data_IF_044247016093
#
_entry.id   IF_044247016093
#
_cell.length_a   1.000
_cell.length_b   1.000
_cell.length_c   1.000
_cell.angle_alpha   90.00
_cell.angle_beta   90.00
_cell.angle_gamma   90.00
#
_symmetry.space_group_name_H-M   'P 1'
#
loop_
_entity.id
_entity.type
_entity.pdbx_description
1 polymer ?
#
# COMPACT_ATOMS: atom_id res chain seq x y z
N UNK A 1 -9.38 -66.53 8.63
CA UNK A 1 -10.31 -68.13 8.25
C UNK A 1 -10.97 -67.61 7.27
N UNK A 2 -10.81 -68.83 6.50
CA UNK A 2 -11.67 -69.13 5.27
C UNK A 2 -11.24 -68.15 3.68
N UNK A 3 -10.32 -68.35 2.73
CA UNK A 3 -10.56 -69.49 2.17
C UNK A 3 -11.30 -68.53 0.66
N UNK A 4 -10.62 -68.43 -0.72
CA UNK A 4 -10.82 -69.52 -2.03
C UNK A 4 -11.70 -68.24 -2.68
N UNK A 5 -10.97 -68.19 -4.08
CA UNK A 5 -10.67 -69.35 -4.83
C UNK A 5 -9.93 -68.81 -6.19
N UNK A 6 -8.74 -69.12 -6.71
CA UNK A 6 -8.52 -68.81 -7.75
C UNK A 6 -8.97 -70.08 -8.34
N UNK A 7 -9.70 -70.03 -9.79
CA UNK A 7 -10.38 -70.98 -11.12
C UNK A 7 -11.20 -70.50 -11.71
N UNK A 8 -10.68 -69.86 -13.31
CA UNK A 8 -10.18 -70.83 -14.17
C UNK A 8 -9.44 -70.20 -15.40
N UNK A 9 -8.25 -70.76 -15.73
CA UNK A 9 -7.53 -70.76 -17.01
C UNK A 9 -7.74 -72.19 -17.91
N UNK A 10 -8.14 -72.11 -18.86
CA UNK A 10 -8.16 -72.76 -20.09
C UNK A 10 -8.51 -72.16 -21.10
N UNK A 11 -7.86 -72.04 -22.26
CA UNK A 11 -7.23 -72.70 -23.49
C UNK A 11 -5.83 -72.19 -24.05
N UNK A 12 -5.37 -73.19 -24.05
CA UNK A 12 -4.16 -73.39 -24.86
C UNK A 12 -4.71 -74.07 -26.16
N UNK A 13 -4.19 -73.08 -27.57
CA UNK A 13 -3.31 -73.80 -28.53
C UNK A 13 -2.80 -72.61 -29.66
N UNK A 14 -1.75 -73.01 -30.14
CA UNK A 14 -0.78 -72.06 -30.98
C UNK A 14 -0.70 -72.52 -31.97
N UNK A 15 -0.03 -72.26 -33.09
CA UNK A 15 1.08 -70.94 -33.40
C UNK A 15 0.82 -69.96 -34.60
N UNK A 16 1.92 -69.30 -35.42
CA UNK A 16 3.11 -68.69 -35.82
C UNK A 16 3.24 -67.30 -36.07
N UNK A 17 4.72 -67.04 -35.82
CA UNK A 17 5.26 -66.19 -36.66
C UNK A 17 4.80 -65.47 -37.20
N UNK A 18 5.06 -64.15 -36.66
CA UNK A 18 6.06 -62.95 -37.82
C UNK A 18 4.86 -61.90 -38.67
N UNK A 19 4.49 -60.70 -38.06
CA UNK A 19 4.90 -59.95 -38.69
C UNK A 19 4.81 -58.36 -38.26
N UNK A 20 5.80 -57.60 -37.52
CA UNK A 20 6.49 -56.35 -37.33
C UNK A 20 5.61 -55.16 -38.30
N UNK A 21 4.40 -55.12 -37.48
CA UNK A 21 3.82 -53.82 -38.33
C UNK A 21 4.45 -52.32 -37.30
N UNK A 22 5.03 -51.77 -37.69
CA UNK A 22 4.98 -50.29 -37.06
C UNK A 22 4.25 -49.96 -36.99
N UNK A 23 3.13 -49.74 -35.80
CA UNK A 23 2.44 -48.90 -35.40
C UNK A 23 3.12 -47.41 -35.25
N UNK A 24 3.57 -46.39 -36.03
CA UNK A 24 3.28 -45.38 -36.16
C UNK A 24 2.27 -44.62 -34.96
N UNK A 25 2.91 -44.44 -33.80
CA UNK A 25 1.40 -43.64 -32.99
C UNK A 25 1.95 -42.05 -33.26
N UNK A 26 0.56 -41.20 -34.01
CA UNK A 26 0.72 -40.35 -34.12
C UNK A 26 0.45 -40.24 -32.94
N UNK A 27 1.30 -39.46 -32.00
CA UNK A 27 1.37 -38.85 -30.73
C UNK A 27 1.31 -37.21 -31.34
N UNK A 28 0.24 -36.85 -31.30
CA UNK A 28 -0.54 -35.77 -32.10
C UNK A 28 0.13 -34.90 -30.39
N UNK A 29 1.05 -33.68 -30.23
CA UNK A 29 1.56 -32.92 -29.69
C UNK A 29 0.28 -32.27 -29.28
N UNK A 30 -0.06 -32.24 -28.10
CA UNK A 30 -1.35 -31.54 -27.32
C UNK A 30 -1.03 -30.01 -28.60
N UNK A 31 -2.24 -29.70 -28.83
CA UNK A 31 -1.98 -28.58 -29.82
C UNK A 31 -1.60 -27.57 -28.96
N UNK A 32 -0.56 -26.79 -29.60
CA UNK A 32 0.68 -25.67 -29.26
C UNK A 32 -0.90 -24.09 -28.70
N UNK A 33 -0.83 -24.54 -27.13
CA UNK A 33 -1.75 -24.03 -26.10
C UNK A 33 -1.57 -21.92 -26.64
N UNK A 34 -3.17 -22.17 -27.90
CA UNK A 34 -3.42 -20.78 -28.62
C UNK A 34 -2.41 -19.67 -28.09
N UNK A 35 -1.36 -19.05 -28.81
CA UNK A 35 -0.58 -17.50 -28.18
C UNK A 35 -1.66 -16.58 -27.22
N UNK A 36 -1.64 -16.55 -25.99
CA UNK A 36 -2.62 -16.06 -25.43
C UNK A 36 -2.04 -14.29 -25.56
N UNK A 37 -2.60 -13.69 -26.53
CA UNK A 37 -2.33 -12.57 -26.78
C UNK A 37 -2.48 -11.26 -25.70
N UNK A 38 -1.44 -11.55 -24.66
CA UNK A 38 -1.16 -10.75 -24.07
C UNK A 38 -1.53 -9.38 -23.77
N UNK A 39 -1.47 -8.32 -24.99
CA UNK A 39 -1.32 -7.47 -25.89
C UNK A 39 -2.75 -6.96 -25.64
N UNK A 40 -3.29 -7.37 -25.87
CA UNK A 40 -5.79 -7.11 -26.08
C UNK A 40 -5.95 -7.25 -24.19
N UNK A 41 -5.30 -8.08 -23.18
CA UNK A 41 -5.83 -8.24 -22.06
C UNK A 41 -4.95 -7.48 -21.20
N UNK A 42 -3.72 -6.38 -21.94
CA UNK A 42 -3.07 -5.50 -21.02
C UNK A 42 -3.47 -4.53 -20.77
N UNK A 43 -4.46 -3.93 -21.39
CA UNK A 43 -5.44 -2.78 -21.25
C UNK A 43 -6.38 -2.67 -20.13
N UNK A 44 -6.85 -4.43 -19.98
CA UNK A 44 -8.46 -4.88 -19.40
C UNK A 44 -8.58 -4.48 -17.99
N UNK A 45 -6.82 -4.54 -17.39
CA UNK A 45 -6.78 -3.79 -15.94
C UNK A 45 -7.15 -2.88 -15.70
N UNK A 46 -8.49 -2.94 -13.98
CA UNK A 46 -9.38 -1.83 -13.93
C UNK A 46 -8.88 -0.51 -13.81
N UNK A 47 -7.73 -0.55 -12.91
CA UNK A 47 -7.00 1.08 -13.15
C UNK A 47 -6.22 1.30 -14.36
N UNK A 48 -6.31 0.73 -15.53
CA UNK A 48 -5.86 1.20 -16.75
C UNK A 48 -7.32 2.02 -17.52
N UNK A 49 -8.69 1.31 -17.08
CA UNK A 49 -9.86 1.37 -17.50
C UNK A 49 -10.27 3.25 -17.14
N UNK A 50 -11.61 3.69 -17.82
CA UNK A 50 -11.24 5.17 -17.91
C UNK A 50 -12.76 5.42 -16.66
N UNK A 51 -12.35 6.32 -15.67
CA UNK A 51 -13.33 6.70 -14.52
C UNK A 51 -14.35 6.91 -15.37
N UNK A 52 -15.40 6.15 -14.85
CA UNK A 52 -16.62 6.43 -15.16
C UNK A 52 -17.51 6.78 -13.59
N UNK A 53 -18.00 7.56 -13.73
CA UNK A 53 -18.74 8.67 -12.98
C UNK A 53 -19.59 7.65 -12.58
N UNK A 54 -19.90 7.18 -11.59
CA UNK A 54 -21.63 6.58 -11.13
C UNK A 54 -22.65 7.32 -10.32
N UNK A 55 -23.80 7.07 -10.69
CA UNK A 55 -24.61 7.85 -10.13
C UNK A 55 -24.85 6.61 -8.93
N UNK A 56 -25.24 7.70 -7.65
CA UNK A 56 -25.48 7.30 -6.15
C UNK A 56 -26.36 6.18 -6.29
N UNK A 57 -26.80 4.61 -5.57
CA UNK A 57 -28.08 3.94 -6.11
C UNK A 57 -29.05 4.81 -5.10
N UNK A 58 -30.34 4.11 -5.49
CA UNK A 58 -31.13 4.27 -4.93
C UNK A 58 -31.76 4.15 -3.63
N UNK A 59 -31.59 4.54 -2.25
CA UNK A 59 -32.18 4.77 -1.05
C UNK A 59 -33.43 4.01 -0.90
N UNK A 60 -33.34 3.09 0.28
CA UNK A 60 -34.38 2.33 1.15
C UNK A 60 -35.47 3.45 1.99
N UNK A 61 -36.43 3.73 2.42
CA UNK A 61 -36.68 4.78 3.48
C UNK A 61 -36.24 4.91 4.28
N UNK A 62 -35.65 3.74 4.57
CA UNK A 62 -34.77 3.32 6.39
C UNK A 62 -33.57 4.22 6.23
N UNK A 63 -33.35 3.93 5.24
CA UNK A 63 -31.71 4.51 5.09
C UNK A 63 -31.66 6.03 5.02
N UNK A 64 -32.81 7.14 4.36
CA UNK A 64 -32.57 8.34 4.14
C UNK A 64 -32.25 9.13 5.37
N UNK A 65 -32.69 8.74 6.74
CA UNK A 65 -32.12 9.61 7.64
C UNK A 65 -30.91 9.74 7.87
N UNK A 66 -30.04 8.52 7.80
CA UNK A 66 -28.87 7.82 8.19
C UNK A 66 -27.66 8.62 7.12
N UNK A 67 -28.17 8.15 5.72
CA UNK A 67 -27.34 8.98 4.88
C UNK A 67 -27.09 10.98 4.69
N UNK A 68 -25.50 11.06 4.62
CA UNK A 68 -25.22 12.86 5.27
C UNK A 68 -24.60 12.69 3.89
N UNK A 69 -23.96 11.71 3.22
CA UNK A 69 -22.53 11.78 1.65
C UNK A 69 -23.16 11.01 0.48
N UNK A 70 -23.29 11.45 -0.56
CA UNK A 70 -23.10 10.63 -1.80
C UNK A 70 -22.93 9.66 -1.61
N UNK A 71 -21.63 9.03 -1.02
CA UNK A 71 -20.92 7.43 -0.40
C UNK A 71 -21.37 6.66 0.27
N UNK A 72 -22.52 7.55 1.04
CA UNK A 72 -22.94 6.15 2.21
C UNK A 72 -24.06 5.79 0.89
N UNK A 73 -24.55 6.17 0.07
CA UNK A 73 -25.96 5.34 -0.36
C UNK A 73 -25.16 4.40 -1.40
N UNK A 74 -23.47 4.16 -1.28
CA UNK A 74 -23.22 2.66 -1.56
C UNK A 74 -22.91 1.57 -0.97
N UNK A 75 -22.82 2.49 0.55
CA UNK A 75 -22.43 1.83 1.66
C UNK A 75 -23.89 0.83 1.81
N UNK A 76 -24.72 1.32 1.90
CA UNK A 76 -26.27 1.57 2.12
C UNK A 76 -26.73 -0.06 1.21
N UNK A 77 -26.79 0.84 0.30
CA UNK A 77 -26.88 -0.11 -0.84
C UNK A 77 -26.39 -1.77 -0.69
N UNK A 78 -25.02 -1.67 -0.42
CA UNK A 78 -24.11 -2.85 0.01
C UNK A 78 -24.74 -3.67 1.31
N UNK A 79 -24.72 -2.77 2.61
CA UNK A 79 -25.09 -3.15 3.99
C UNK A 79 -26.58 -3.60 3.54
N UNK A 80 -28.05 -4.00 2.20
CA UNK A 80 -28.79 -3.81 2.27
C UNK A 80 -28.65 -5.11 0.92
N UNK A 81 -27.94 -5.42 0.58
CA UNK A 81 -28.00 -6.42 -0.52
C UNK A 81 -27.49 -7.70 0.62
N UNK A 82 -26.92 -7.48 1.79
CA UNK A 82 -26.07 -8.26 2.72
C UNK A 82 -27.12 -8.78 3.58
N UNK A 83 -28.41 -8.02 3.75
CA UNK A 83 -29.24 -7.71 4.71
C UNK A 83 -28.62 -7.39 6.43
N UNK A 84 -27.62 -6.25 6.14
CA UNK A 84 -27.07 -5.85 7.55
C UNK A 84 -27.99 -4.62 7.70
N UNK A 85 -27.74 -3.94 8.62
CA UNK A 85 -27.56 -3.12 9.03
C UNK A 85 -26.96 -1.83 9.95
N UNK A 86 -26.46 -0.51 9.75
CA UNK A 86 -25.42 0.54 9.81
C UNK A 86 -25.55 0.27 11.52
N UNK A 87 -24.40 0.25 12.04
CA UNK A 87 -24.14 0.66 13.68
C UNK A 87 -24.68 1.83 14.02
N UNK A 88 -25.73 1.95 15.34
CA UNK A 88 -25.34 3.10 15.77
C UNK A 88 -24.44 3.55 16.26
N UNK A 89 -24.59 5.02 15.77
CA UNK A 89 -23.37 6.37 16.08
C UNK A 89 -23.00 6.12 17.94
N UNK A 90 -21.63 5.94 17.74
CA UNK A 90 -21.08 6.07 19.51
C UNK A 90 -21.03 6.84 19.90
N UNK A 91 -21.15 6.75 21.56
CA UNK A 91 -21.50 7.65 22.61
C UNK A 91 -20.17 8.70 22.09
N UNK A 92 -20.65 10.02 22.75
CA UNK A 92 -19.47 11.08 22.25
C UNK A 92 -18.47 10.66 23.15
N UNK A 93 -18.46 10.02 24.47
CA UNK A 93 -17.14 10.10 24.83
C UNK A 93 -16.38 9.23 23.86
N UNK A 94 -16.62 8.06 23.25
CA UNK A 94 -15.88 7.20 22.55
C UNK A 94 -15.80 7.57 21.17
N UNK A 95 -16.45 8.92 20.94
CA UNK A 95 -16.20 9.48 19.76
C UNK A 95 -14.62 10.20 19.64
N UNK A 96 -15.17 11.54 20.93
CA UNK A 96 -14.02 12.40 21.32
C UNK A 96 -12.47 11.70 21.26
N UNK A 97 -12.84 10.26 22.10
CA UNK A 97 -11.34 9.36 22.29
C UNK A 97 -10.80 8.46 21.24
N UNK A 98 -11.83 8.18 20.07
CA UNK A 98 -11.26 8.14 18.64
C UNK A 98 -10.62 8.73 18.13
N UNK A 99 -10.86 9.88 17.79
CA UNK A 99 -10.72 11.44 16.66
C UNK A 99 -9.01 11.65 17.64
N UNK A 100 -9.16 11.55 18.82
CA UNK A 100 -7.63 12.31 19.73
C UNK A 100 -6.53 11.30 18.94
N UNK A 101 -7.03 9.65 19.30
CA UNK A 101 -6.05 8.68 19.15
C UNK A 101 -5.69 8.61 17.33
N UNK A 102 -6.75 8.66 16.74
CA UNK A 102 -6.51 8.22 15.30
C UNK A 102 -5.92 9.58 14.63
N UNK A 103 -6.07 11.02 14.81
CA UNK A 103 -5.29 12.25 14.20
C UNK A 103 -4.03 12.55 15.18
N UNK A 104 -3.99 12.04 16.50
CA UNK A 104 -2.96 12.76 17.40
C UNK A 104 -2.55 11.57 17.77
N UNK A 105 -2.66 10.41 17.95
CA UNK A 105 -2.03 9.13 18.81
C UNK A 105 -1.84 9.70 20.16
N UNK A 106 -2.54 10.24 20.38
CA UNK A 106 -2.52 10.38 21.88
C UNK A 106 -3.97 10.52 22.46
N UNK A 107 -4.33 10.71 23.92
CA UNK A 107 -5.43 10.69 24.35
C UNK A 107 -5.72 12.08 24.85
N UNK A 108 -7.23 12.39 24.63
CA UNK A 108 -7.97 13.45 25.33
C UNK A 108 -7.35 13.75 26.92
N UNK A 109 -7.46 14.90 27.10
CA UNK A 109 -7.67 15.53 28.85
C UNK A 109 -8.96 14.81 29.35
N UNK A 110 -9.35 14.96 30.62
CA UNK A 110 -10.42 15.12 31.01
C UNK A 110 -11.72 16.30 30.67
N UNK A 111 -10.86 17.47 30.61
CA UNK A 111 -11.43 18.54 30.32
C UNK A 111 -11.73 18.39 29.01
N UNK A 112 -11.14 18.43 28.11
CA UNK A 112 -11.20 18.30 26.52
C UNK A 112 -12.76 16.85 26.43
N UNK A 113 -12.73 16.42 27.56
CA UNK A 113 -13.55 15.47 27.05
C UNK A 113 -14.87 15.70 27.73
N UNK A 114 -15.02 16.56 28.92
CA UNK A 114 -16.31 16.98 29.70
C UNK A 114 -16.68 18.12 28.82
N UNK A 115 -16.21 18.70 27.92
CA UNK A 115 -16.47 20.28 27.03
C UNK A 115 -17.12 19.34 26.37
N UNK A 116 -16.40 18.73 25.22
CA UNK A 116 -16.82 17.66 23.91
C UNK A 116 -18.11 17.28 24.45
N UNK A 117 -18.54 16.70 25.78
CA UNK A 117 -19.77 15.98 26.07
C UNK A 117 -20.72 16.63 26.61
N UNK A 118 -20.44 18.08 26.42
CA UNK A 118 -21.66 18.35 27.12
C UNK A 118 -21.74 19.94 26.23
N UNK A 119 -21.16 19.85 25.26
CA UNK A 119 -21.41 20.75 23.72
C UNK A 119 -22.58 20.34 23.02
N UNK A 120 -23.90 20.94 22.92
CA UNK A 120 -25.31 20.51 22.47
C UNK A 120 -24.81 21.27 20.98
N UNK A 121 -24.02 21.96 20.45
CA UNK A 121 -23.85 22.66 19.19
C UNK A 121 -23.83 21.71 17.98
N UNK A 122 -24.60 21.20 17.15
CA UNK A 122 -24.65 20.47 16.06
C UNK A 122 -23.56 20.71 15.26
N UNK A 123 -22.34 21.08 15.35
CA UNK A 123 -21.50 21.55 14.98
C UNK A 123 -20.31 21.29 15.88
N UNK A 124 -20.43 20.72 16.50
CA UNK A 124 -19.61 20.44 17.55
C UNK A 124 -18.83 19.03 17.12
N UNK A 125 -19.05 18.09 17.15
CA UNK A 125 -17.84 16.79 16.15
C UNK A 125 -17.14 17.64 14.97
N UNK A 126 -17.85 18.48 14.15
CA UNK A 126 -16.83 19.05 12.78
C UNK A 126 -16.28 19.99 13.39
N UNK A 127 -16.56 20.72 14.52
CA UNK A 127 -15.15 21.68 14.90
C UNK A 127 -14.41 21.16 15.76
N UNK A 128 -14.32 19.89 16.54
CA UNK A 128 -13.27 19.80 17.02
C UNK A 128 -12.47 18.80 15.74
N UNK A 129 -13.22 18.27 14.70
CA UNK A 129 -12.32 17.55 13.86
C UNK A 129 -11.27 18.51 13.31
N UNK A 130 -11.76 19.71 12.72
CA UNK A 130 -10.92 21.41 12.27
C UNK A 130 -9.87 21.20 13.23
N UNK A 131 -10.28 21.45 14.68
CA UNK A 131 -8.87 22.11 15.68
C UNK A 131 -8.03 21.04 16.05
N UNK A 132 -8.12 19.06 15.89
CA UNK A 132 -7.92 18.15 15.85
C UNK A 132 -6.78 18.06 14.02
N UNK A 133 -7.04 18.53 13.35
CA UNK A 133 -6.20 18.85 11.74
C UNK A 133 -5.42 19.58 11.84
N UNK A 134 -5.86 21.03 12.89
CA UNK A 134 -5.03 22.49 12.65
C UNK A 134 -4.02 22.38 13.90
N UNK A 135 -3.93 21.17 14.57
CA UNK A 135 -2.92 21.13 15.61
C UNK A 135 -1.55 20.85 14.90
N UNK A 136 -0.28 21.67 15.02
CA UNK A 136 0.86 20.91 14.73
C UNK A 136 1.16 19.32 15.53
N UNK A 137 0.65 18.82 16.09
CA UNK A 137 0.35 16.99 16.62
C UNK A 137 -0.14 16.31 15.24
N UNK A 138 -0.63 16.76 14.58
CA UNK A 138 -1.46 15.99 13.60
C UNK A 138 -0.28 15.28 12.73
N UNK A 139 0.96 16.79 11.89
CA UNK A 139 1.77 16.13 11.10
C UNK A 139 2.98 15.74 12.17
N UNK A 140 2.90 15.98 13.24
CA UNK A 140 3.78 14.53 13.78
C UNK A 140 3.41 13.24 13.86
N UNK A 141 2.18 13.33 14.28
CA UNK A 141 1.47 11.71 14.14
C UNK A 141 1.89 11.08 12.45
N UNK A 142 1.04 11.95 11.41
CA UNK A 142 0.98 11.14 10.18
C UNK A 142 2.33 10.98 9.45
N UNK A 143 3.06 12.32 9.60
CA UNK A 143 4.43 12.01 9.56
C UNK A 143 5.43 10.70 9.52
N UNK A 144 5.26 9.97 10.62
CA UNK A 144 5.44 8.64 11.58
C UNK A 144 5.01 7.78 10.18
N UNK A 145 3.69 7.51 10.03
CA UNK A 145 3.74 6.67 9.32
C UNK A 145 4.18 6.94 7.70
N UNK A 146 4.03 8.04 7.24
CA UNK A 146 5.29 8.14 6.00
C UNK A 146 6.45 7.78 6.34
N UNK A 147 7.32 8.19 6.80
CA UNK A 147 8.53 7.85 7.22
C UNK A 147 8.85 6.25 7.75
N UNK A 148 7.80 5.61 7.51
CA UNK A 148 7.67 4.34 7.93
C UNK A 148 7.80 3.77 6.69
N UNK A 149 6.54 4.03 5.72
CA UNK A 149 6.59 3.64 4.48
C UNK A 149 8.01 3.54 3.76
N UNK A 150 8.86 4.67 3.80
CA UNK A 150 9.84 5.20 3.36
C UNK A 150 11.17 4.59 3.64
N UNK A 151 11.32 3.91 4.79
CA UNK A 151 12.26 3.44 5.74
C UNK A 151 13.37 4.34 6.34
N UNK A 152 12.77 5.30 6.08
CA UNK A 152 13.50 6.49 7.35
C UNK A 152 14.22 5.91 8.58
N UNK A 153 15.33 6.27 8.09
CA UNK A 153 16.31 6.16 9.85
C UNK A 153 17.27 7.57 10.02
N UNK A 154 17.49 7.21 11.46
CA UNK A 154 18.70 8.60 12.06
C UNK A 154 19.90 7.85 11.67
N UNK A 155 19.78 6.42 11.22
CA UNK A 155 21.11 5.12 10.98
C UNK A 155 21.10 5.02 9.70
N UNK A 156 22.52 4.53 8.84
CA UNK A 156 22.59 3.67 7.85
C UNK A 156 21.77 2.65 8.29
N UNK A 157 21.05 2.13 9.39
CA UNK A 157 20.27 0.69 8.72
C UNK A 157 20.79 -0.36 8.20
N UNK A 158 21.95 -0.82 8.07
CA UNK A 158 22.97 -1.76 7.23
C UNK A 158 24.39 -2.04 7.62
N UNK A 159 24.76 -3.24 7.91
CA UNK A 159 25.84 -4.35 8.04
C UNK A 159 26.59 -3.09 9.38
N UNK A 160 27.79 -2.11 8.77
CA UNK A 160 28.27 -1.12 9.81
C UNK A 160 27.36 0.31 10.02
N UNK A 161 26.26 -0.10 10.97
CA UNK A 161 25.11 0.98 11.49
C UNK A 161 25.61 1.91 11.59
N UNK A 162 25.72 3.25 11.13
CA UNK A 162 25.88 4.29 11.82
C UNK A 162 25.13 5.93 11.61
N UNK A 163 25.28 6.58 12.74
CA UNK A 163 24.46 7.66 12.68
C UNK A 163 24.54 8.36 11.61
N UNK A 164 23.68 8.83 11.10
CA UNK A 164 23.44 10.08 9.87
C UNK A 164 22.77 11.52 11.04
N UNK A 165 23.83 12.36 10.69
CA UNK A 165 23.42 13.36 11.17
C UNK A 165 22.83 14.49 11.15
N UNK A 166 22.45 14.34 9.72
CA UNK A 166 21.59 15.23 8.85
C UNK A 166 20.70 14.52 8.13
N UNK A 167 19.64 13.50 9.26
CA UNK A 167 18.50 12.88 8.45
C UNK A 167 17.51 13.40 9.00
N UNK A 168 17.37 14.23 10.52
CA UNK A 168 16.20 15.01 10.53
C UNK A 168 15.48 16.07 9.96
N UNK A 169 16.22 16.69 9.00
CA UNK A 169 15.47 17.71 8.34
C UNK A 169 14.52 16.98 7.37
N UNK A 170 14.94 16.15 6.73
CA UNK A 170 13.98 15.07 6.10
C UNK A 170 12.84 15.13 6.79
N UNK A 171 12.79 14.75 8.16
CA UNK A 171 11.51 14.20 8.72
C UNK A 171 10.64 15.69 8.96
N UNK A 172 11.73 16.76 9.37
CA UNK A 172 10.36 17.97 9.57
C UNK A 172 10.25 18.75 8.68
N UNK A 173 10.87 18.41 7.25
CA UNK A 173 10.23 18.36 6.08
C UNK A 173 8.57 17.58 5.88
N UNK A 174 8.59 16.38 6.68
CA UNK A 174 7.19 15.60 6.11
C UNK A 174 6.14 16.16 7.26
N UNK A 175 6.80 16.23 8.29
CA UNK A 175 6.01 17.02 9.07
C UNK A 175 5.57 18.36 9.27
N UNK A 176 6.30 19.26 8.58
CA UNK A 176 5.50 20.81 7.90
C UNK A 176 4.67 19.98 6.44
N UNK A 177 4.63 19.84 5.71
CA UNK A 177 4.09 18.95 4.71
C UNK A 177 2.98 19.09 5.11
N UNK A 178 2.95 17.68 5.83
CA UNK A 178 1.32 17.52 6.26
C UNK A 178 0.99 18.76 7.26
N UNK A 179 1.15 19.31 8.25
CA UNK A 179 0.52 20.63 9.10
C UNK A 179 0.24 21.56 7.95
N UNK A 180 1.06 21.76 6.79
CA UNK A 180 0.56 22.80 5.79
C UNK A 180 -0.18 22.54 4.93
N UNK A 181 -1.35 21.31 4.81
CA UNK A 181 -2.03 20.09 4.07
C UNK A 181 -1.18 20.77 2.48
N UNK A 182 0.20 20.49 2.04
CA UNK A 182 0.63 20.11 1.16
C UNK A 182 0.15 19.43 -0.25
N UNK A 183 0.03 20.16 -1.35
CA UNK A 183 -1.08 19.05 -2.44
C UNK A 183 0.28 18.57 -2.63
N UNK A 184 -0.48 17.59 -2.78
CA UNK A 184 0.58 15.51 -3.31
C UNK A 184 1.40 15.92 -4.60
N UNK A 185 1.07 16.80 -5.70
CA UNK A 185 1.88 16.66 -6.82
C UNK A 185 2.83 17.82 -6.10
N UNK A 186 2.79 18.61 -5.60
CA UNK A 186 4.23 19.54 -4.69
C UNK A 186 4.91 18.70 -3.83
N UNK A 187 4.37 17.75 -3.20
CA UNK A 187 5.07 16.89 -2.40
C UNK A 187 6.00 15.75 -3.42
N UNK A 188 5.55 15.12 -3.86
CA UNK A 188 6.25 14.38 -4.37
C UNK A 188 7.40 15.06 -5.55
N UNK A 189 7.08 15.97 -6.30
CA UNK A 189 7.83 16.87 -7.23
C UNK A 189 9.36 17.01 -5.74
N UNK A 190 9.53 17.70 -4.82
CA UNK A 190 10.36 18.02 -3.96
C UNK A 190 10.84 17.36 -3.41
N UNK A 191 10.26 15.73 -2.99
CA UNK A 191 11.09 14.52 -2.62
C UNK A 191 12.01 13.96 -4.10
N UNK A 192 11.30 14.00 -5.41
CA UNK A 192 11.84 13.33 -6.13
C UNK A 192 12.90 14.12 -7.02
N UNK A 193 12.82 15.56 -7.03
CA UNK A 193 13.60 16.64 -7.79
C UNK A 193 13.52 17.85 -7.27
N UNK A 194 13.39 17.64 -5.51
CA UNK A 194 13.38 19.54 -5.26
C UNK A 194 14.61 20.42 -4.97
N UNK A 195 15.78 19.88 -5.48
CA UNK A 195 17.11 20.60 -5.70
C UNK A 195 16.83 21.23 -6.68
N UNK A 196 16.36 20.43 -7.82
CA UNK A 196 16.91 21.00 -9.47
C UNK A 196 15.17 21.66 -9.55
N UNK A 197 14.11 21.64 -9.06
CA UNK A 197 12.36 22.45 -9.45
C UNK A 197 12.46 23.45 -8.36
N UNK A 198 13.02 23.09 -7.31
CA UNK A 198 12.94 24.56 -6.17
C UNK A 198 14.57 24.52 -5.31
N UNK A 199 15.13 25.02 -6.21
CA UNK A 199 16.74 24.87 -5.28
C UNK A 199 16.92 25.71 -4.36
N UNK A 200 16.29 27.03 -4.01
CA UNK A 200 16.15 27.95 -3.48
C UNK A 200 15.28 28.09 -2.10
N UNK A 201 14.42 27.10 -1.70
CA UNK A 201 13.62 26.88 -1.26
C UNK A 201 13.83 25.51 -0.02
N UNK A 202 13.51 25.81 1.43
CA UNK A 202 14.02 25.10 2.56
C UNK A 202 13.65 23.66 2.05
N UNK A 203 12.09 23.88 1.29
CA UNK A 203 11.41 22.29 1.40
C UNK A 203 11.93 21.78 -0.18
N UNK A 204 12.29 22.40 -0.98
CA UNK A 204 13.12 21.77 -1.89
C UNK A 204 14.97 21.54 -2.07
N UNK A 205 15.24 21.85 -0.69
CA UNK A 205 16.67 20.85 -0.05
C UNK A 205 16.64 20.00 0.87
N UNK A 206 15.36 20.30 1.85
CA UNK A 206 15.32 19.02 2.60
C UNK A 206 14.18 18.15 2.07
N UNK A 207 13.84 18.39 1.01
CA UNK A 207 12.53 17.42 0.62
C UNK A 207 13.41 15.80 -0.53
N UNK A 208 14.58 16.28 -0.89
CA UNK A 208 15.53 15.09 -1.29
C UNK A 208 16.11 13.94 -0.27
N UNK A 209 15.96 14.66 0.33
CA UNK A 209 16.47 13.33 1.90
C UNK A 209 15.64 12.26 1.66
N UNK A 210 14.42 12.35 0.96
CA UNK A 210 13.66 11.09 0.55
C UNK A 210 14.44 9.98 -0.09
N UNK A 211 15.17 10.69 -1.45
CA UNK A 211 16.24 9.83 -2.24
C UNK A 211 17.42 9.10 -1.16
N UNK A 212 17.48 9.62 -0.35
CA UNK A 212 18.41 9.05 0.73
C UNK A 212 18.06 8.05 1.80
N UNK A 213 16.53 8.01 1.83
CA UNK A 213 16.14 7.54 2.95
C UNK A 213 16.17 6.08 2.58
N UNK A 214 16.55 5.04 3.54
CA UNK A 214 16.20 3.86 3.57
C UNK A 214 18.10 3.20 3.58
N UNK A 215 18.22 2.37 3.47
CA UNK A 215 19.17 1.24 4.27
C UNK A 215 20.21 2.06 3.46
N UNK A 216 21.73 2.07 4.17
CA UNK A 216 22.90 2.13 3.06
C UNK A 216 24.26 1.41 3.62
N UNK A 217 24.97 1.21 2.81
CA UNK A 217 25.72 0.60 2.76
C UNK A 217 27.26 1.14 3.25
N UNK A 218 27.55 1.12 4.37
CA UNK A 218 29.07 1.82 4.87
C UNK A 218 30.04 1.52 3.73
N UNK A 219 29.95 0.25 4.08
CA UNK A 219 31.45 -0.72 3.76
C UNK A 219 31.75 -0.49 1.89
N UNK A 220 30.55 -0.83 1.66
CA UNK A 220 30.73 -0.57 -0.35
C UNK A 220 30.81 0.59 -0.35
N UNK A 221 30.25 1.76 0.34
CA UNK A 221 30.48 3.22 -0.55
C UNK A 221 31.78 3.84 -0.17
N UNK A 222 31.79 3.73 1.32
CA UNK A 222 33.22 4.55 2.49
C UNK A 222 34.66 3.59 2.25
N UNK A 223 34.56 2.02 2.03
CA UNK A 223 36.09 1.53 2.32
C UNK A 223 36.04 0.88 1.27
N UNK A 224 35.35 0.54 0.06
CA UNK A 224 35.62 -0.23 -0.99
C UNK A 224 35.55 1.00 -1.96
N UNK A 225 36.50 1.15 -3.02
CA UNK A 225 36.80 2.02 -4.00
C UNK A 225 36.12 1.54 -4.94
N UNK A 226 35.71 2.66 -6.11
CA UNK A 226 35.01 2.50 -7.42
C UNK A 226 35.82 1.64 -8.20
N UNK A 227 36.95 2.07 -8.05
CA UNK A 227 38.22 1.09 -8.67
C UNK A 227 38.38 -0.30 -8.19
N UNK A 228 37.89 -0.99 -7.80
CA UNK A 228 37.40 -2.15 -7.41
C UNK A 228 35.73 -3.03 -7.99
N UNK A 229 35.78 -4.32 -8.65
CA UNK A 229 34.56 -4.40 -9.00
C UNK A 229 33.08 -4.04 -8.24
N UNK A 230 33.70 -4.64 -6.45
CA UNK A 230 32.75 -4.94 -5.33
C UNK A 230 32.08 -3.14 -5.23
N UNK A 231 33.11 -2.38 -4.98
CA UNK A 231 32.84 -1.18 -4.90
C UNK A 231 31.54 -0.31 -6.06
N UNK A 232 31.52 -0.81 -7.21
CA UNK A 232 30.67 -0.30 -8.64
C UNK A 232 29.80 -1.28 -8.84
N UNK A 233 29.78 -2.57 -7.83
CA UNK A 233 28.64 -3.18 -7.73
C UNK A 233 27.75 -2.80 -6.74
N UNK A 234 28.22 -1.93 -5.29
CA UNK A 234 27.58 -1.29 -4.06
C UNK A 234 26.95 -0.24 -4.72
N UNK A 235 27.34 0.26 -5.71
CA UNK A 235 26.75 1.66 -6.18
C UNK A 235 25.81 1.31 -7.27
N UNK A 236 25.93 0.61 -7.84
CA UNK A 236 24.87 0.17 -8.61
C UNK A 236 23.17 -0.66 -8.59
N UNK A 237 23.74 -1.13 -7.16
CA UNK A 237 22.77 -1.41 -6.27
C UNK A 237 22.19 -0.28 -5.19
N UNK A 238 23.05 0.36 -4.94
CA UNK A 238 22.19 1.14 -3.89
C UNK A 238 21.46 2.39 -5.11
N UNK A 239 21.93 2.47 -6.02
CA UNK A 239 21.05 3.38 -7.01
C UNK A 239 19.62 2.56 -7.60
N UNK A 240 19.79 1.43 -7.63
CA UNK A 240 18.88 0.43 -7.89
C UNK A 240 17.61 0.20 -7.27
N UNK A 241 18.11 0.52 -5.70
CA UNK A 241 16.94 0.62 -5.14
C UNK A 241 16.70 2.14 -4.59
N UNK A 242 17.17 3.04 -5.08
CA UNK A 242 16.41 4.50 -4.39
C UNK A 242 15.63 4.71 -5.79
N UNK A 243 16.21 3.66 -6.91
CA UNK A 243 14.72 3.85 -8.15
C UNK A 243 13.81 2.82 -7.60
N UNK A 244 13.63 1.37 -7.15
CA UNK A 244 12.48 0.74 -6.69
C UNK A 244 11.78 1.83 -5.37
N UNK A 245 12.68 2.45 -4.74
CA UNK A 245 12.00 2.80 -3.24
C UNK A 245 11.55 3.78 -3.84
N UNK A 246 11.67 4.49 -4.61
CA UNK A 246 10.72 5.85 -5.18
C UNK A 246 9.24 5.05 -6.09
N UNK A 247 9.71 4.03 -6.91
CA UNK A 247 8.78 3.49 -7.70
C UNK A 247 7.38 2.95 -6.82
N UNK A 248 8.05 2.44 -5.82
CA UNK A 248 7.10 1.48 -5.00
C UNK A 248 6.07 2.53 -4.00
N UNK A 249 6.70 4.05 -3.87
CA UNK A 249 6.09 4.81 -2.74
C UNK A 249 5.19 6.14 -3.56
N UNK A 250 5.52 5.97 -4.99
CA UNK A 250 4.66 7.26 -6.05
C UNK A 250 3.98 5.99 -6.98
N UNK A 251 4.09 4.72 -7.14
CA UNK A 251 3.59 4.25 -8.69
C UNK A 251 3.20 2.78 -8.28
#
# INVERSE_FOLDING_TARGET
MLRNFLSQCDWCDLPKLTLLLLVIGQATAPAAEKNKDYRKDRFAIWSLQPIIKQSPPALEQADRNWVRNPIDHFIAAKLSEKQLTHSPEADPRKLIRRLYFDLLGLPPTPDEVSEFVTDTDPMAYERLVDSLLGSPLYGERWARHWLDVIHYGDTHGYDKDKLRPNAWPYRDYVIRAFNSDKPYGRFVQEQVAGDVLFPVTRDGIEGPGFISAGPWDFIGHAEVPETKLDGRIARNIDRDDMVKNTMNTFV
#
